data_IF_111333138897
#
_entry.id   IF_111333138897
#
_cell.length_a   1.000
_cell.length_b   1.000
_cell.length_c   1.000
_cell.angle_alpha   90.00
_cell.angle_beta   90.00
_cell.angle_gamma   90.00
#
_symmetry.space_group_name_H-M   'P 1'
#
loop_
_entity.id
_entity.type
_entity.pdbx_description
1 polymer ?
#
# COMPACT_ATOMS: atom_id res chain seq x y z
N UNK A 1 10.13 2.67 22.89
CA UNK A 1 10.41 2.97 21.34
C UNK A 1 9.70 1.15 19.83
N UNK A 2 10.93 0.38 20.47
CA UNK A 2 10.19 -0.92 19.45
C UNK A 2 9.10 -1.64 19.76
N UNK A 3 8.23 -1.78 21.29
CA UNK A 3 7.00 -2.12 21.54
C UNK A 3 6.16 -1.13 20.69
N UNK A 4 6.13 -0.29 20.73
CA UNK A 4 5.17 0.95 20.29
C UNK A 4 5.12 0.73 19.07
N UNK A 5 6.51 0.52 18.27
CA UNK A 5 6.10 0.20 16.61
C UNK A 5 5.15 -0.68 16.07
N UNK A 6 5.80 -1.80 16.90
CA UNK A 6 5.17 -2.81 16.68
C UNK A 6 3.39 -3.15 17.08
N UNK A 7 3.06 -2.38 18.48
CA UNK A 7 1.73 -2.20 18.15
C UNK A 7 1.16 -0.91 17.28
N UNK A 8 1.88 -0.27 16.75
CA UNK A 8 1.38 0.95 15.63
C UNK A 8 1.33 0.31 14.77
N UNK A 9 2.30 -0.68 14.15
CA UNK A 9 2.29 -1.62 12.75
C UNK A 9 0.82 -2.85 13.04
N UNK A 10 0.84 -3.36 14.16
CA UNK A 10 -0.42 -3.62 14.31
C UNK A 10 -1.70 -2.85 14.10
N UNK A 11 -2.08 -1.64 14.00
CA UNK A 11 -2.96 -0.63 13.77
C UNK A 11 -3.55 -0.48 12.30
N UNK A 12 -2.30 -0.67 11.68
CA UNK A 12 -1.65 -0.18 9.83
C UNK A 12 -1.30 1.16 10.09
N UNK A 13 -0.35 1.62 11.44
CA UNK A 13 0.42 2.95 11.42
C UNK A 13 1.50 3.14 11.10
N UNK A 14 2.41 2.92 9.95
CA UNK A 14 3.42 3.24 9.51
C UNK A 14 4.29 3.89 10.13
N UNK A 15 5.24 3.44 11.04
CA UNK A 15 6.60 4.67 11.61
C UNK A 15 7.53 3.39 11.41
N UNK A 16 9.12 4.48 11.04
CA UNK A 16 10.03 4.02 11.41
C UNK A 16 10.46 3.48 9.85
N UNK A 17 9.25 2.60 9.95
CA UNK A 17 9.65 1.86 8.16
C UNK A 17 8.63 0.99 7.94
N UNK A 18 8.46 0.80 6.87
CA UNK A 18 7.61 0.04 6.30
C UNK A 18 7.70 -1.64 6.11
N UNK A 19 6.45 -2.15 6.33
CA UNK A 19 6.16 -3.52 6.21
C UNK A 19 5.06 -4.01 5.54
N UNK A 20 5.31 -5.30 5.25
CA UNK A 20 3.98 -6.20 4.44
C UNK A 20 4.39 -7.48 4.28
N UNK A 21 3.22 -8.23 4.18
CA UNK A 21 3.49 -9.83 4.13
C UNK A 21 3.22 -10.16 2.82
N UNK A 22 4.42 -10.78 1.54
CA UNK A 22 4.35 -10.89 0.61
C UNK A 22 4.97 -12.20 -0.53
N UNK A 23 4.73 -12.33 -1.52
CA UNK A 23 5.31 -13.60 -1.87
C UNK A 23 6.41 -13.44 -1.95
N UNK A 24 7.68 -14.30 -2.04
CA UNK A 24 9.17 -14.42 -2.37
C UNK A 24 9.52 -14.62 -3.37
N UNK A 25 9.80 -13.12 -4.04
CA UNK A 25 9.94 -13.05 -5.74
C UNK A 25 10.96 -14.14 -6.97
N UNK A 26 12.08 -14.95 -5.23
CA UNK A 26 12.82 -15.48 -5.89
C UNK A 26 11.67 -17.24 -5.69
N UNK A 27 10.78 -17.27 -4.62
CA UNK A 27 9.91 -18.34 -4.54
C UNK A 27 8.66 -18.01 -4.80
N UNK A 28 7.90 -17.75 -5.73
CA UNK A 28 6.31 -17.39 -5.95
C UNK A 28 5.15 -18.00 -4.64
N UNK A 29 6.18 -19.55 -4.58
CA UNK A 29 4.96 -20.33 -4.16
C UNK A 29 5.05 -20.16 -2.03
N UNK A 30 6.00 -19.08 -1.66
CA UNK A 30 5.88 -18.69 -0.49
C UNK A 30 5.31 -17.21 -0.22
N UNK A 31 5.10 -17.24 1.35
CA UNK A 31 5.07 -16.02 1.70
C UNK A 31 5.90 -15.64 2.62
N UNK A 32 6.76 -14.07 2.61
CA UNK A 32 7.50 -13.82 3.29
C UNK A 32 7.21 -12.15 3.60
N UNK A 33 7.61 -11.95 5.15
CA UNK A 33 7.78 -10.76 5.55
C UNK A 33 8.44 -9.78 5.17
N UNK A 34 8.23 -8.76 4.88
CA UNK A 34 9.39 -8.07 3.73
C UNK A 34 9.22 -6.55 4.79
N UNK A 35 10.37 -5.87 5.15
CA UNK A 35 10.86 -4.52 5.29
C UNK A 35 11.71 -3.74 4.63
N UNK A 36 10.68 -2.18 4.23
CA UNK A 36 11.89 -1.31 3.06
C UNK A 36 11.70 -0.28 4.19
N UNK A 37 11.98 0.92 3.12
CA UNK A 37 12.18 2.20 4.03
C UNK A 37 10.54 2.93 3.94
N UNK A 38 10.56 3.23 5.28
CA UNK A 38 9.60 4.19 5.28
C UNK A 38 9.19 5.12 6.33
N UNK A 39 8.42 5.42 7.21
CA UNK A 39 7.96 6.28 8.49
C UNK A 39 7.88 7.70 7.98
N UNK A 40 8.16 7.86 6.84
CA UNK A 40 8.53 9.35 5.90
C UNK A 40 6.62 9.56 6.07
N UNK A 41 6.73 11.21 6.46
CA UNK A 41 5.24 11.61 6.26
C UNK A 41 5.16 12.66 4.61
N UNK A 42 5.91 13.11 4.35
CA UNK A 42 6.39 13.48 2.89
C UNK A 42 6.38 12.30 1.97
N UNK A 43 6.09 12.24 0.62
CA UNK A 43 5.82 11.59 0.07
C UNK A 43 6.67 10.43 -0.61
N UNK A 44 8.33 10.82 -0.64
CA UNK A 44 9.35 10.54 -0.61
C UNK A 44 10.78 11.04 -0.06
N UNK A 45 11.97 10.55 -0.64
CA UNK A 45 13.24 11.32 -0.16
C UNK A 45 13.16 12.75 -0.65
N UNK A 46 12.98 12.87 -1.49
CA UNK A 46 13.45 13.99 -3.03
C UNK A 46 12.54 15.47 -2.26
N UNK A 47 11.30 15.17 -1.79
CA UNK A 47 10.41 16.13 -0.97
C UNK A 47 11.16 16.97 0.21
N UNK A 48 12.05 16.14 0.87
CA UNK A 48 13.33 16.65 1.83
C UNK A 48 14.42 17.71 1.35
N UNK A 49 14.76 17.28 0.03
CA UNK A 49 16.14 18.23 -0.26
C UNK A 49 16.02 18.90 -1.51
N UNK A 50 14.92 18.49 -2.62
CA UNK A 50 14.62 19.31 -3.82
C UNK A 50 14.55 20.37 -3.40
N UNK A 51 15.09 21.93 -3.89
CA UNK A 51 15.13 23.16 -4.12
C UNK A 51 13.91 24.32 -4.71
N UNK A 52 13.20 23.16 -5.29
CA UNK A 52 12.33 23.97 -6.41
C UNK A 52 11.16 24.63 -5.59
N UNK A 53 10.69 25.86 -5.29
CA UNK A 53 9.78 26.28 -4.85
C UNK A 53 8.13 25.30 -4.32
N UNK A 54 7.48 24.74 -4.90
CA UNK A 54 6.60 24.01 -5.11
C UNK A 54 7.25 22.63 -3.90
N UNK A 55 8.24 22.16 -3.90
CA UNK A 55 8.88 21.80 -2.62
C UNK A 55 9.44 22.11 -1.65
N UNK A 56 10.04 23.49 -1.76
CA UNK A 56 9.85 24.39 -0.62
C UNK A 56 8.67 24.49 0.27
N UNK A 57 7.92 25.60 -0.50
CA UNK A 57 6.42 25.47 0.08
C UNK A 57 5.73 24.20 0.95
N UNK A 58 5.74 22.84 -0.14
CA UNK A 58 5.78 21.71 1.12
C UNK A 58 6.00 21.24 2.17
N UNK A 59 7.58 21.57 2.33
CA UNK A 59 7.93 21.26 3.46
C UNK A 59 7.72 22.24 4.13
N UNK A 60 7.44 23.45 4.36
CA UNK A 60 6.90 24.58 4.83
C UNK A 60 6.04 24.49 5.95
N UNK A 61 4.79 23.77 4.97
CA UNK A 61 3.46 22.90 5.38
C UNK A 61 3.39 22.18 6.42
N UNK A 62 4.69 21.02 5.68
CA UNK A 62 5.06 19.82 6.77
C UNK A 62 5.47 20.34 7.98
N UNK A 63 6.48 21.47 7.89
CA UNK A 63 7.11 21.87 9.60
C UNK A 63 5.47 22.65 10.31
N UNK A 64 5.05 23.37 9.52
CA UNK A 64 3.81 23.72 10.24
C UNK A 64 2.42 23.13 10.37
N UNK A 65 2.51 21.75 9.83
CA UNK A 65 1.70 20.62 10.16
C UNK A 65 2.15 20.14 11.62
N UNK A 66 3.22 19.80 11.88
CA UNK A 66 4.12 18.95 12.79
C UNK A 66 3.70 20.23 13.78
N UNK A 67 3.92 21.15 13.80
CA UNK A 67 3.96 22.37 14.99
C UNK A 67 2.20 22.60 15.79
N UNK A 68 1.56 22.81 14.40
CA UNK A 68 -0.11 22.68 14.70
C UNK A 68 -0.45 21.24 15.46
N UNK A 69 -0.05 19.93 15.43
CA UNK A 69 0.09 19.13 15.73
C UNK A 69 0.31 18.89 16.96
N UNK A 70 1.37 19.28 17.31
CA UNK A 70 1.87 19.04 18.88
C UNK A 70 1.89 20.22 20.00
N UNK A 71 1.51 21.20 18.83
CA UNK A 71 0.31 22.12 19.86
C UNK A 71 -0.82 22.15 20.32
N UNK A 72 -1.96 21.06 19.84
CA UNK A 72 -2.68 20.63 20.30
C UNK A 72 -2.70 19.44 21.10
N UNK A 73 -1.66 18.78 21.25
CA UNK A 73 -1.69 17.36 21.72
C UNK A 73 -0.86 17.89 23.21
N UNK A 74 -0.23 19.33 23.33
CA UNK A 74 0.33 19.72 24.39
C UNK A 74 0.08 21.43 24.43
N UNK A 75 -0.88 21.89 24.83
CA UNK A 75 -1.44 23.07 24.73
C UNK A 75 -0.60 23.78 25.63
N UNK A 76 -0.11 25.41 25.36
CA UNK A 76 0.37 26.21 25.98
C UNK A 76 1.89 25.62 26.30
N UNK A 77 2.66 24.62 25.64
CA UNK A 77 4.17 24.91 25.39
C UNK A 77 4.63 25.51 24.61
N UNK A 78 5.46 26.38 25.26
CA UNK A 78 6.61 27.35 24.19
C UNK A 78 7.39 26.91 23.31
N UNK A 79 7.63 25.81 23.51
CA UNK A 79 8.84 24.82 22.27
C UNK A 79 8.03 24.03 21.26
N UNK A 80 7.03 24.55 21.04
CA UNK A 80 6.49 23.53 19.80
C UNK A 80 7.09 23.45 18.30
N UNK A 81 7.74 24.68 18.19
CA UNK A 81 8.64 25.23 16.89
C UNK A 81 9.77 24.32 16.98
N UNK A 82 10.78 24.25 18.12
CA UNK A 82 11.56 23.73 17.89
C UNK A 82 11.66 21.69 17.57
N UNK A 83 10.28 21.80 18.56
CA UNK A 83 9.89 20.26 19.03
C UNK A 83 9.55 19.60 17.09
N UNK A 84 8.97 20.84 16.65
CA UNK A 84 8.48 20.34 15.20
C UNK A 84 9.69 20.09 14.13
N UNK A 85 10.22 21.22 14.92
CA UNK A 85 11.50 21.17 13.33
C UNK A 85 12.74 19.94 14.19
N UNK A 86 12.55 19.45 15.19
CA UNK A 86 13.25 18.10 15.82
C UNK A 86 12.84 17.05 15.21
N UNK A 87 11.86 16.61 14.94
CA UNK A 87 10.91 15.67 14.08
C UNK A 87 11.25 16.01 12.90
N UNK A 88 11.14 16.61 12.04
CA UNK A 88 11.20 17.26 10.25
C UNK A 88 12.75 16.89 10.71
N UNK A 89 13.53 17.12 11.06
CA UNK A 89 14.80 16.82 10.96
C UNK A 89 15.40 15.20 11.50
N UNK A 90 14.30 14.57 12.24
CA UNK A 90 14.69 13.05 12.28
C UNK A 90 14.26 12.29 10.81
N UNK A 91 13.39 13.05 10.69
CA UNK A 91 12.62 12.58 9.40
C UNK A 91 13.44 12.86 7.97
N UNK A 92 14.33 13.88 7.85
CA UNK A 92 15.28 14.43 6.89
C UNK A 92 16.37 13.54 7.00
N UNK A 93 16.77 13.16 7.77
CA UNK A 93 18.14 12.32 8.48
C UNK A 93 17.59 10.45 7.74
N UNK A 94 16.28 10.28 8.13
CA UNK A 94 15.51 9.03 7.85
C UNK A 94 16.07 8.60 6.04
N UNK A 95 15.32 10.41 5.57
CA UNK A 95 14.81 10.28 4.02
C UNK A 95 16.54 10.38 3.18
N UNK A 96 17.64 10.86 3.68
CA UNK A 96 18.59 10.94 3.05
C UNK A 96 19.58 10.00 3.02
N UNK A 97 18.64 8.69 4.34
CA UNK A 97 19.02 7.25 3.31
C UNK A 97 18.11 6.30 2.70
N UNK A 98 16.87 6.75 2.89
CA UNK A 98 15.88 5.92 1.74
C UNK A 98 16.62 6.71 0.06
N UNK A 99 16.16 5.08 -0.79
CA UNK A 99 16.41 5.50 -1.97
C UNK A 99 15.29 6.39 -2.98
N UNK A 100 15.47 6.80 -4.25
CA UNK A 100 14.86 7.77 -4.80
C UNK A 100 14.34 6.34 -5.64
N UNK A 101 13.00 7.26 -6.05
CA UNK A 101 12.10 6.46 -6.46
C UNK A 101 12.21 5.77 -7.80
N UNK A 102 13.37 5.99 -8.82
CA UNK A 102 13.55 5.09 -9.88
C UNK A 102 14.37 4.31 -9.52
N UNK A 103 15.05 4.15 -8.30
CA UNK A 103 15.76 3.18 -7.83
C UNK A 103 15.09 1.72 -6.90
N UNK A 104 13.96 2.54 -6.98
CA UNK A 104 13.21 1.10 -6.59
C UNK A 104 12.04 0.46 -7.20
N UNK A 105 11.89 0.68 -8.51
CA UNK A 105 11.99 -0.12 -9.56
C UNK A 105 13.03 -1.12 -9.99
N UNK A 106 13.52 -1.36 -9.79
CA UNK A 106 15.09 -2.43 -9.78
C UNK A 106 14.38 -3.44 -8.76
N UNK A 107 13.92 -4.92 -9.57
CA UNK A 107 13.68 -6.03 -8.42
C UNK A 107 14.73 -6.80 -7.95
N UNK A 108 15.80 -6.80 -8.49
CA UNK A 108 16.85 -7.42 -8.00
C UNK A 108 17.89 -6.50 -7.15
N UNK A 109 18.04 -5.35 -7.00
CA UNK A 109 18.59 -4.35 -6.18
C UNK A 109 17.84 -4.18 -4.56
N UNK A 110 16.23 -4.36 -4.76
CA UNK A 110 15.89 -4.38 -3.93
C UNK A 110 15.11 -5.33 -2.83
N UNK A 111 15.96 -7.02 -3.52
CA UNK A 111 15.71 -8.43 -3.11
C UNK A 111 17.03 -8.56 -2.08
N UNK A 112 16.30 -8.23 -0.30
CA UNK A 112 17.64 -9.01 0.25
C UNK A 112 16.90 -9.81 1.36
N UNK A 113 17.45 -11.32 1.06
CA UNK A 113 16.52 -11.96 1.84
C UNK A 113 18.07 -12.47 2.84
N UNK A 114 17.45 -12.46 4.34
CA UNK A 114 18.00 -12.31 5.52
C UNK A 114 17.39 -13.45 6.51
N UNK A 115 18.59 -14.26 7.03
CA UNK A 115 17.71 -14.59 8.36
C UNK A 115 17.73 -13.62 9.63
N UNK A 116 17.32 -13.96 10.50
CA UNK A 116 17.30 -12.85 11.79
C UNK A 116 18.48 -12.63 12.61
N UNK A 117 19.65 -13.23 12.24
CA UNK A 117 21.03 -12.95 12.93
C UNK A 117 21.62 -11.97 12.33
N UNK A 118 21.07 -12.08 10.66
CA UNK A 118 21.47 -10.78 9.74
C UNK A 118 20.92 -9.89 9.70
N UNK A 119 19.79 -10.31 10.10
CA UNK A 119 19.24 -8.53 10.25
C UNK A 119 19.74 -7.76 11.88
N UNK A 120 19.54 -8.51 12.57
CA UNK A 120 20.43 -8.59 14.05
C UNK A 120 21.74 -7.76 13.78
N UNK A 121 22.57 -8.07 13.01
CA UNK A 121 23.80 -7.43 12.78
C UNK A 121 23.47 -6.25 12.06
N UNK A 122 23.06 -5.78 11.00
CA UNK A 122 22.19 -4.97 10.00
C UNK A 122 22.04 -3.79 10.74
N UNK A 123 21.28 -4.25 11.70
CA UNK A 123 20.50 -3.33 12.67
C UNK A 123 20.36 -3.29 14.15
N UNK A 124 21.56 -3.54 14.88
CA UNK A 124 22.03 -3.63 15.95
C UNK A 124 21.19 -3.02 16.88
N UNK A 125 20.50 -2.27 17.14
CA UNK A 125 20.35 -1.11 18.29
C UNK A 125 18.47 -1.10 18.33
N UNK A 126 17.88 -2.12 17.13
CA UNK A 126 16.74 -2.42 17.32
C UNK A 126 16.55 -4.24 17.50
N UNK A 127 15.86 -4.41 18.70
CA UNK A 127 15.70 -5.96 19.28
C UNK A 127 14.40 -5.84 18.49
N UNK A 128 14.58 -6.62 17.12
CA UNK A 128 13.99 -7.27 16.40
C UNK A 128 12.93 -8.45 16.74
N UNK A 129 13.83 -9.37 17.65
CA UNK A 129 12.73 -10.23 18.09
C UNK A 129 11.25 -9.94 18.96
N UNK A 130 12.09 -8.61 19.32
CA UNK A 130 10.62 -7.98 20.75
C UNK A 130 10.15 -7.48 19.71
N UNK A 131 10.26 -7.18 17.85
CA UNK A 131 9.16 -6.19 17.42
C UNK A 131 8.47 -7.37 16.90
N UNK A 132 9.29 -8.55 15.75
CA UNK A 132 8.61 -9.79 15.27
C UNK A 132 7.36 -10.21 16.46
N UNK A 133 7.30 -10.95 17.68
CA UNK A 133 6.89 -11.03 18.79
C UNK A 133 5.44 -10.19 19.07
N UNK A 134 6.07 -8.66 19.30
CA UNK A 134 5.22 -7.59 19.36
C UNK A 134 3.81 -7.53 18.20
N UNK A 135 4.28 -7.92 16.93
CA UNK A 135 3.55 -7.91 15.83
C UNK A 135 2.78 -9.07 15.65
N UNK A 136 3.38 -10.16 16.51
CA UNK A 136 1.95 -11.14 16.05
C UNK A 136 2.88 -12.89 15.16
N UNK A 137 4.19 -12.14 15.23
CA UNK A 137 5.30 -13.67 14.13
C UNK A 137 6.08 -13.96 15.51
N UNK A 138 5.28 -15.29 15.65
CA UNK A 138 5.94 -15.90 16.55
C UNK A 138 7.52 -16.52 16.19
N UNK A 139 7.58 -17.12 14.67
CA UNK A 139 8.93 -17.53 14.19
C UNK A 139 8.72 -17.39 12.87
N UNK A 140 9.98 -16.39 12.58
CA UNK A 140 10.29 -16.09 11.37
C UNK A 140 11.69 -16.42 10.86
N UNK A 141 11.81 -17.60 10.47
CA UNK A 141 13.27 -17.61 10.08
C UNK A 141 14.34 -16.65 9.13
N UNK A 142 13.31 -16.34 8.05
CA UNK A 142 13.70 -15.36 7.17
C UNK A 142 13.04 -14.03 6.78
N UNK A 143 13.47 -13.26 6.67
CA UNK A 143 12.70 -12.19 6.15
C UNK A 143 13.11 -11.35 4.67
N UNK A 144 12.85 -10.56 4.02
CA UNK A 144 13.05 -9.70 2.95
C UNK A 144 13.15 -8.41 3.20
N UNK A 145 14.41 -7.48 3.16
CA UNK A 145 14.97 -6.46 3.53
C UNK A 145 14.99 -5.74 1.99
N UNK A 146 14.20 -4.45 2.00
CA UNK A 146 14.39 -3.59 0.07
C UNK A 146 15.83 -2.88 0.40
N UNK A 147 15.73 -1.99 1.37
CA UNK A 147 16.63 -1.00 1.42
C UNK A 147 17.46 -1.63 2.68
N UNK A 148 18.90 -2.50 3.48
CA UNK A 148 19.48 -2.10 3.62
C UNK A 148 19.99 -1.21 4.41
N UNK A 149 20.59 -0.09 3.80
CA UNK A 149 21.35 0.73 4.18
C UNK A 149 20.03 2.32 4.80
N UNK A 150 19.12 1.67 4.46
CA UNK A 150 18.21 2.71 5.36
C UNK A 150 18.11 1.99 6.79
N UNK A 151 17.62 0.79 6.79
CA UNK A 151 17.70 0.22 8.44
C UNK A 151 18.87 0.10 9.27
N UNK A 152 20.25 0.08 8.09
CA UNK A 152 21.22 0.59 9.44
C UNK A 152 21.02 2.43 10.19
N UNK A 153 21.00 2.82 8.86
CA UNK A 153 20.83 4.61 9.55
C UNK A 153 19.86 4.20 10.50
N UNK A 154 18.64 3.79 9.97
CA UNK A 154 17.51 4.04 11.34
C UNK A 154 17.71 3.69 12.63
N UNK A 155 18.67 2.16 12.46
CA UNK A 155 19.28 1.94 13.70
C UNK A 155 20.18 2.49 14.38
N UNK A 156 20.71 3.53 13.81
CA UNK A 156 21.89 4.34 14.58
C UNK A 156 20.99 5.85 14.89
N UNK A 157 19.79 6.27 14.12
CA UNK A 157 18.92 6.82 14.85
C UNK A 157 18.38 6.59 15.87
N UNK A 158 17.67 5.73 16.44
CA UNK A 158 17.34 4.86 17.80
C UNK A 158 18.12 5.50 18.92
N UNK A 159 19.49 5.31 18.91
CA UNK A 159 19.99 5.97 20.13
C UNK A 159 20.40 7.38 19.68
N UNK A 160 21.08 7.95 18.44
CA UNK A 160 21.23 9.16 18.69
C UNK A 160 20.36 10.47 18.22
N UNK A 161 19.34 9.76 17.78
CA UNK A 161 17.92 10.77 18.66
C UNK A 161 17.16 10.81 19.71
N UNK A 162 16.94 11.50 20.32
CA UNK A 162 16.52 11.95 22.00
C UNK A 162 15.54 11.12 21.71
N UNK A 163 14.94 10.57 23.46
CA UNK A 163 13.64 10.04 23.23
C UNK A 163 12.22 11.10 22.96
N UNK A 164 12.19 12.30 23.43
CA UNK A 164 11.40 12.92 23.20
C UNK A 164 11.27 13.26 22.32
N UNK A 165 11.96 13.44 20.83
CA UNK A 165 11.63 13.30 19.93
C UNK A 165 11.10 12.47 18.82
N UNK A 166 11.50 11.36 19.16
CA UNK A 166 11.11 10.27 19.18
C UNK A 166 9.53 9.65 19.60
N UNK A 167 8.91 10.57 20.85
CA UNK A 167 8.01 10.66 21.07
C UNK A 167 7.30 11.64 20.45
N UNK A 168 7.56 12.78 20.01
CA UNK A 168 6.94 13.51 19.05
C UNK A 168 6.56 12.89 18.02
N UNK A 169 7.21 12.65 17.28
CA UNK A 169 7.73 12.01 16.42
C UNK A 169 6.28 10.85 15.97
N UNK A 170 6.29 9.99 16.94
CA UNK A 170 5.13 9.06 17.13
C UNK A 170 4.13 9.50 16.79
N UNK A 171 3.79 10.28 18.27
CA UNK A 171 2.56 11.25 18.64
C UNK A 171 1.93 11.58 17.15
N UNK A 172 2.96 12.30 16.27
CA UNK A 172 2.45 12.98 15.07
C UNK A 172 2.03 12.02 14.13
N UNK A 173 2.43 10.72 13.96
CA UNK A 173 2.46 10.10 13.20
C UNK A 173 1.26 9.52 13.48
N UNK A 174 0.66 8.57 14.75
CA UNK A 174 -0.48 8.81 15.12
C UNK A 174 -1.98 9.43 14.71
N UNK A 175 -1.68 10.79 14.75
CA UNK A 175 -2.56 11.52 14.75
C UNK A 175 -2.55 12.06 13.26
N UNK A 176 -1.17 11.40 12.22
CA UNK A 176 -1.80 11.88 10.79
C UNK A 176 -2.83 10.76 10.36
N UNK A 177 -2.00 9.23 10.37
CA UNK A 177 -2.54 8.04 10.16
C UNK A 177 -4.13 8.23 10.41
N UNK A 178 -4.63 8.91 11.98
CA UNK A 178 -5.88 8.72 12.22
C UNK A 178 -7.02 10.11 11.96
N UNK A 179 -6.32 11.77 11.52
CA UNK A 179 -6.63 12.73 11.05
C UNK A 179 -8.04 12.34 10.44
N UNK A 180 -8.09 12.10 8.96
CA UNK A 180 -9.07 11.44 8.19
C UNK A 180 -10.25 11.19 9.31
N UNK A 181 -10.48 10.53 10.71
CA UNK A 181 -11.22 9.48 11.39
C UNK A 181 -11.55 10.54 12.71
N UNK A 182 -10.90 11.57 13.15
CA UNK A 182 -10.96 12.60 14.33
C UNK A 182 -12.38 13.79 13.61
N UNK A 183 -11.76 14.63 14.53
CA UNK A 183 -12.85 15.99 14.99
C UNK A 183 -12.39 16.89 13.76
N UNK A 184 -13.34 17.73 13.05
CA UNK A 184 -13.44 18.14 12.27
C UNK A 184 -12.17 19.14 12.25
N UNK A 185 -11.31 19.72 13.74
CA UNK A 185 -10.57 20.73 13.57
C UNK A 185 -9.29 19.74 13.55
N UNK A 186 -9.02 18.52 14.00
CA UNK A 186 -7.97 17.74 13.32
C UNK A 186 -8.00 17.50 12.19
N UNK A 187 -9.03 17.08 12.03
CA UNK A 187 -9.05 17.06 10.18
C UNK A 187 -8.52 17.69 9.09
N UNK A 188 -9.03 19.46 9.43
CA UNK A 188 -8.74 20.26 8.73
C UNK A 188 -7.58 20.79 8.77
N UNK A 189 -6.61 20.38 10.15
CA UNK A 189 -5.23 20.53 10.10
C UNK A 189 -4.35 19.54 9.07
N UNK A 190 -4.57 18.42 9.02
CA UNK A 190 -4.18 17.45 8.46
C UNK A 190 -4.81 17.61 6.74
N UNK A 191 -6.15 18.41 6.17
CA UNK A 191 -6.33 18.25 5.42
C UNK A 191 -5.76 19.58 4.66
N UNK A 192 -5.13 20.82 5.53
CA UNK A 192 -4.48 21.65 4.95
C UNK A 192 -3.05 21.24 4.63
N UNK A 193 -2.28 20.57 4.74
CA UNK A 193 -1.09 19.72 4.55
C UNK A 193 -1.56 19.10 3.70
N UNK A 194 -2.26 18.46 3.37
CA UNK A 194 -2.76 17.48 2.12
C UNK A 194 -3.27 18.53 0.50
N UNK A 195 -4.23 19.25 1.11
CA UNK A 195 -4.32 20.62 -0.34
C UNK A 195 -2.75 20.80 -0.80
N UNK A 196 -2.09 21.33 0.49
CA UNK A 196 -0.20 21.86 -0.64
C UNK A 196 0.39 21.27 -1.09
N UNK A 197 -0.05 19.74 -0.71
CA UNK A 197 0.85 18.09 -1.50
C UNK A 197 -0.05 17.83 -2.69
N UNK A 198 -0.83 18.02 -2.86
CA UNK A 198 -1.49 17.34 -4.00
C UNK A 198 -2.33 18.56 -4.76
N UNK A 199 -2.59 19.75 -4.44
CA UNK A 199 -3.30 20.49 -5.01
C UNK A 199 -4.29 20.67 -5.02
N UNK A 200 -5.31 20.05 -4.34
CA UNK A 200 -6.82 19.21 -3.90
C UNK A 200 -7.28 20.78 -3.12
N UNK A 201 -7.89 21.53 -3.83
CA UNK A 201 -8.43 22.87 -2.85
C UNK A 201 -9.72 23.09 -2.18
N UNK A 202 -10.40 21.69 -2.04
CA UNK A 202 -11.88 21.68 -1.29
C UNK A 202 -11.18 19.86 -0.46
N UNK A 203 -12.81 19.93 0.65
CA UNK A 203 -12.27 18.58 1.12
C UNK A 203 -13.47 17.87 0.55
N UNK A 204 -13.30 16.37 0.15
CA UNK A 204 -14.35 15.48 -0.01
C UNK A 204 -15.50 15.40 1.06
N UNK A 205 -16.72 15.66 0.01
CA UNK A 205 -17.88 15.32 0.62
C UNK A 205 -17.90 14.83 1.83
N UNK A 206 -18.27 14.33 3.13
CA UNK A 206 -18.11 13.72 4.43
C UNK A 206 -18.60 11.78 4.06
N UNK A 207 -20.15 12.00 3.12
CA UNK A 207 -20.43 10.57 2.49
C UNK A 207 -19.04 9.68 1.34
N UNK A 208 -18.31 10.20 0.99
CA UNK A 208 -17.50 10.02 -0.06
C UNK A 208 -16.10 9.46 0.75
N UNK A 209 -16.17 10.15 2.26
CA UNK A 209 -14.49 9.85 2.66
C UNK A 209 -15.08 8.60 3.48
N UNK A 210 -16.65 8.61 4.17
CA UNK A 210 -17.06 7.76 4.71
C UNK A 210 -17.17 6.60 3.93
N UNK A 211 -17.65 6.33 2.87
CA UNK A 211 -17.35 5.22 1.42
C UNK A 211 -16.23 4.95 1.78
N UNK A 212 -15.32 5.64 1.56
CA UNK A 212 -13.44 5.28 0.99
C UNK A 212 -13.47 4.26 2.46
N UNK A 213 -13.84 4.64 3.63
CA UNK A 213 -13.41 4.37 4.65
C UNK A 213 -13.86 2.73 5.00
N UNK A 214 -15.57 2.16 4.46
CA UNK A 214 -15.71 1.40 4.29
C UNK A 214 -15.18 0.37 3.54
N UNK A 215 -14.57 0.97 2.46
CA UNK A 215 -14.07 0.19 1.46
C UNK A 215 -12.84 -0.19 1.70
N UNK A 216 -11.90 0.55 2.72
CA UNK A 216 -10.93 0.06 3.10
C UNK A 216 -11.61 -0.94 4.32
N UNK A 217 -12.19 -0.71 5.25
CA UNK A 217 -12.18 -1.91 6.04
C UNK A 217 -12.48 -3.14 5.80
N UNK A 218 -13.62 -2.86 5.32
CA UNK A 218 -14.15 -4.41 4.54
C UNK A 218 -14.76 -4.35 2.89
N UNK A 219 -13.73 -4.09 2.21
CA UNK A 219 -13.85 -3.93 0.64
C UNK A 219 -14.95 -4.40 -0.11
N UNK A 220 -14.57 -6.35 0.13
CA UNK A 220 -14.94 -7.62 -0.84
C UNK A 220 -16.88 -7.48 -0.09
N UNK A 221 -17.00 -7.26 1.19
CA UNK A 221 -18.29 -7.35 1.49
C UNK A 221 -19.22 -6.01 0.93
N UNK A 222 -18.54 -4.57 0.47
CA UNK A 222 -18.48 -3.79 -0.18
C UNK A 222 -19.11 -4.38 -1.74
N UNK A 223 -18.01 -4.93 -2.15
CA UNK A 223 -18.33 -5.61 -3.50
C UNK A 223 -18.69 -6.40 -3.75
N UNK A 224 -19.69 -7.42 -3.01
CA UNK A 224 -20.44 -7.80 -2.95
C UNK A 224 -22.10 -7.49 -3.85
N UNK A 225 -22.12 -6.07 -2.31
CA UNK A 225 -23.58 -5.71 -2.84
C UNK A 225 -23.12 -5.07 -4.55
N UNK A 226 -21.69 -4.31 -4.86
CA UNK A 226 -22.05 -3.61 -6.25
C UNK A 226 -21.80 -4.84 -7.24
N UNK A 227 -21.28 -6.07 -6.96
CA UNK A 227 -21.25 -6.72 -8.24
C UNK A 227 -23.09 -7.18 -8.53
N UNK A 228 -23.69 -7.30 -7.22
CA UNK A 228 -25.76 -7.20 -7.50
C UNK A 228 -26.00 -6.46 -8.78
N UNK A 229 -25.90 -5.01 -8.17
CA UNK A 229 -26.42 -4.32 -8.99
C UNK A 229 -25.70 -3.87 -10.36
N UNK A 230 -24.12 -3.77 -10.73
CA UNK A 230 -24.13 -3.23 -11.45
C UNK A 230 -22.87 -4.12 -12.34
N UNK A 231 -22.94 -5.55 -12.28
CA UNK A 231 -21.78 -6.49 -12.81
C UNK A 231 -21.99 -7.87 -12.89
N UNK A 232 -23.11 -8.42 -13.92
CA UNK A 232 -24.28 -9.55 -14.01
C UNK A 232 -23.25 -10.51 -14.85
N UNK A 233 -23.81 -12.08 -14.96
CA UNK A 233 -23.21 -13.21 -15.35
C UNK A 233 -22.54 -12.73 -17.25
N UNK A 234 -23.71 -12.00 -17.56
CA UNK A 234 -23.59 -12.12 -19.22
C UNK A 234 -21.99 -10.93 -19.34
N UNK A 235 -22.04 -9.74 -18.85
CA UNK A 235 -20.77 -8.52 -18.94
C UNK A 235 -19.76 -9.52 -18.63
N UNK A 236 -19.82 -10.51 -17.50
CA UNK A 236 -18.57 -11.14 -16.84
C UNK A 236 -18.37 -12.10 -18.67
N UNK A 237 -19.01 -12.99 -18.82
CA UNK A 237 -18.82 -13.75 -20.24
C UNK A 237 -18.16 -12.55 -21.07
N UNK A 238 -19.02 -11.75 -21.59
CA UNK A 238 -18.21 -10.58 -22.53
C UNK A 238 -16.18 -10.54 -22.08
N UNK A 239 -16.44 -10.03 -21.15
CA UNK A 239 -15.14 -9.66 -20.43
C UNK A 239 -14.00 -10.90 -20.57
N UNK A 240 -14.66 -12.02 -20.51
CA UNK A 240 -14.02 -13.30 -20.44
C UNK A 240 -13.32 -13.77 -21.94
N UNK A 241 -14.56 -13.75 -22.67
CA UNK A 241 -14.22 -13.66 -24.06
C UNK A 241 -13.13 -12.78 -24.75
N UNK A 242 -12.96 -11.57 -24.13
CA UNK A 242 -12.48 -10.51 -24.70
C UNK A 242 -10.95 -10.77 -23.94
N UNK A 243 -10.43 -11.01 -23.01
CA UNK A 243 -9.35 -11.33 -22.55
C UNK A 243 -8.93 -12.58 -23.22
N UNK A 244 -9.24 -13.43 -23.62
CA UNK A 244 -8.80 -14.47 -24.45
C UNK A 244 -8.72 -14.08 -25.73
N UNK A 245 -9.46 -12.85 -26.33
CA UNK A 245 -8.93 -12.17 -27.82
C UNK A 245 -8.27 -11.91 -27.59
N UNK A 246 -7.99 -11.14 -26.88
CA UNK A 246 -6.45 -10.36 -26.56
C UNK A 246 -4.89 -11.37 -26.50
N UNK A 247 -5.15 -12.47 -25.72
CA UNK A 247 -4.41 -13.35 -25.42
C UNK A 247 -3.56 -13.80 -26.64
N UNK A 248 -4.93 -14.21 -27.43
CA UNK A 248 -4.82 -14.81 -29.16
C UNK A 248 -4.20 -13.61 -29.64
N UNK A 249 -4.29 -12.56 -29.65
CA UNK A 249 -3.79 -11.48 -30.84
C UNK A 249 -2.27 -11.61 -30.10
N UNK A 250 -2.01 -10.97 -28.94
CA UNK A 250 0.05 -11.30 -28.42
C UNK A 250 0.10 -12.04 -28.72
N UNK A 251 0.00 -13.47 -28.57
CA UNK A 251 0.35 -14.86 -28.99
C UNK A 251 0.54 -14.75 -30.52
N UNK A 252 0.31 -14.19 -31.29
CA UNK A 252 0.04 -14.26 -32.92
C UNK A 252 1.17 -13.20 -33.42
N UNK A 253 1.01 -11.59 -32.51
CA UNK A 253 2.35 -10.82 -32.83
C UNK A 253 3.31 -11.20 -31.86
N UNK A 254 3.65 -12.27 -31.11
CA UNK A 254 4.89 -12.44 -30.56
C UNK A 254 5.70 -13.60 -32.10
N UNK A 255 4.74 -14.61 -32.07
CA UNK A 255 5.08 -15.40 -33.12
C UNK A 255 5.77 -14.23 -34.52
N UNK A 256 5.27 -13.18 -34.79
CA UNK A 256 5.82 -12.68 -35.89
C UNK A 256 6.80 -10.91 -35.36
N UNK A 257 7.30 -11.53 -34.05
CA UNK A 257 8.43 -10.25 -34.13
C UNK A 257 9.58 -10.58 -34.31
N UNK A 258 10.20 -9.68 -35.26
CA UNK A 258 11.47 -9.63 -35.94
C UNK A 258 12.41 -9.33 -35.07
N UNK A 259 12.43 -8.82 -34.13
CA UNK A 259 13.56 -8.78 -33.16
C UNK A 259 13.85 -9.69 -31.91
N UNK A 260 12.87 -10.64 -31.90
CA UNK A 260 13.15 -11.56 -30.92
C UNK A 260 13.32 -12.40 -31.62
N UNK A 261 14.66 -13.23 -31.07
CA UNK A 261 15.24 -14.34 -31.33
C UNK A 261 14.10 -15.68 -31.39
N UNK A 262 13.80 -16.73 -31.44
CA UNK A 262 12.86 -17.85 -31.64
C UNK A 262 13.41 -18.77 -30.28
N UNK A 263 14.17 -18.78 -29.70
CA UNK A 263 14.21 -19.00 -28.26
C UNK A 263 13.48 -18.00 -27.12
N UNK A 264 13.64 -16.26 -27.45
CA UNK A 264 13.40 -15.54 -26.49
C UNK A 264 11.39 -15.87 -27.24
N UNK A 265 11.47 -15.92 -28.00
CA UNK A 265 9.49 -16.13 -28.35
C UNK A 265 8.77 -17.25 -27.44
N UNK A 266 9.95 -18.52 -27.74
CA UNK A 266 9.02 -19.68 -27.10
C UNK A 266 9.14 -19.48 -25.87
N UNK A 267 9.95 -18.52 -24.63
CA UNK A 267 9.61 -18.34 -23.15
C UNK A 267 8.41 -17.37 -23.46
N UNK A 268 8.81 -16.22 -24.04
CA UNK A 268 7.21 -15.42 -24.07
C UNK A 268 6.13 -15.83 -24.14
N UNK A 269 6.04 -16.83 -25.39
CA UNK A 269 4.51 -18.42 -25.49
C UNK A 269 4.22 -18.69 -24.29
N UNK A 270 5.30 -19.31 -23.72
CA UNK A 270 5.40 -19.84 -22.25
C UNK A 270 4.62 -19.24 -20.85
N UNK A 271 4.95 -18.07 -21.11
CA UNK A 271 4.40 -17.05 -20.09
C UNK A 271 2.94 -16.83 -20.09
N UNK A 272 2.93 -16.51 -21.70
CA UNK A 272 1.26 -15.90 -22.03
C UNK A 272 0.65 -16.99 -21.68
N UNK A 273 0.65 -18.00 -22.36
CA UNK A 273 -0.15 -19.63 -22.12
C UNK A 273 -0.38 -20.04 -20.59
N UNK A 274 0.95 -19.49 -20.04
CA UNK A 274 0.63 -19.89 -18.54
C UNK A 274 0.04 -18.80 -17.13
N UNK A 275 -0.29 -18.01 -18.56
CA UNK A 275 -0.85 -16.81 -17.87
C UNK A 275 -2.28 -16.89 -17.11
N UNK A 276 -2.55 -16.63 -16.24
CA UNK A 276 -4.29 -16.78 -15.38
C UNK A 276 -5.00 -15.70 -15.58
N UNK A 277 -6.56 -15.57 -14.99
CA UNK A 277 -7.24 -14.01 -15.25
C UNK A 277 -8.08 -14.33 -14.38
N UNK A 278 -8.35 -13.18 -13.43
CA UNK A 278 -9.48 -12.99 -12.40
C UNK A 278 -10.25 -11.37 -13.46
N UNK A 279 -11.69 -12.25 -13.75
CA UNK A 279 -12.74 -10.97 -14.24
C UNK A 279 -13.57 -10.94 -13.28
N UNK A 280 -14.40 -9.40 -13.22
CA UNK A 280 -15.23 -9.11 -12.17
C UNK A 280 -15.28 -9.60 -10.72
N UNK A 281 -14.94 -10.60 -10.33
CA UNK A 281 -15.17 -10.92 -8.83
C UNK A 281 -14.96 -12.11 -8.24
N UNK A 282 -14.42 -12.24 -7.22
CA UNK A 282 -14.11 -13.56 -6.57
C UNK A 282 -15.36 -14.28 -6.68
N UNK A 283 -14.84 -15.93 -6.60
CA UNK A 283 -15.87 -17.14 -6.49
C UNK A 283 -16.26 -17.19 -5.00
N UNK A 284 -14.95 -16.57 -4.32
CA UNK A 284 -15.49 -16.87 -2.69
C UNK A 284 -15.06 -15.49 -1.86
N UNK A 285 -16.08 -15.06 -1.11
CA UNK A 285 -15.66 -14.05 -0.45
C UNK A 285 -15.03 -14.49 1.45
N UNK A 286 -14.42 -12.98 1.29
CA UNK A 286 -13.51 -13.07 2.35
C UNK A 286 -14.79 -12.97 3.75
N UNK A 287 -14.59 -13.66 4.71
CA UNK A 287 -15.89 -13.61 6.19
C UNK A 287 -15.34 -12.68 7.14
N UNK A 288 -15.92 -11.77 7.60
CA UNK A 288 -15.65 -10.86 7.97
C UNK A 288 -16.70 -10.92 9.43
N UNK A 289 -17.04 -12.05 9.69
CA UNK A 289 -17.75 -12.46 11.05
C UNK A 289 -17.09 -11.90 12.04
N UNK A 290 -15.67 -12.01 12.09
CA UNK A 290 -14.99 -11.55 13.35
C UNK A 290 -14.35 -10.07 13.21
N UNK A 291 -14.26 -9.17 12.41
CA UNK A 291 -14.68 -7.95 12.83
C UNK A 291 -15.72 -7.18 13.52
N UNK A 292 -15.03 -6.77 14.49
CA UNK A 292 -16.12 -6.07 15.13
C UNK A 292 -16.10 -4.67 15.19
N UNK A 293 -17.54 -3.98 14.83
CA UNK A 293 -17.93 -2.51 14.09
C UNK A 293 -18.90 -2.15 14.98
N UNK A 294 -18.94 -1.10 15.51
CA UNK A 294 -19.98 -0.47 16.60
C UNK A 294 -20.35 0.77 16.39
N UNK A 295 -21.20 1.39 17.03
CA UNK A 295 -21.95 2.97 16.73
C UNK A 295 -20.55 3.53 18.36
N UNK A 296 -19.95 3.41 18.73
CA UNK A 296 -19.46 3.90 19.58
C UNK A 296 -18.18 5.15 19.52
N UNK A 297 -17.54 4.54 18.54
CA UNK A 297 -15.86 5.13 18.09
C UNK A 297 -16.19 4.15 16.42
N UNK A 298 -15.79 5.80 15.76
CA UNK A 298 -15.63 5.83 14.38
C UNK A 298 -13.75 5.37 14.34
N UNK A 299 -13.23 5.90 14.78
CA UNK A 299 -11.58 5.83 14.94
C UNK A 299 -11.25 4.29 15.46
N UNK A 300 -12.05 4.07 16.30
CA UNK A 300 -11.75 2.36 16.65
C UNK A 300 -12.25 1.62 16.51
N UNK A 301 -13.17 1.59 15.25
CA UNK A 301 -13.37 0.89 13.98
C UNK A 301 -12.62 0.79 13.12
N UNK A 302 -12.00 1.96 12.83
CA UNK A 302 -10.86 1.52 11.85
C UNK A 302 -9.71 0.92 12.35
N UNK A 303 -8.98 1.26 13.68
CA UNK A 303 -8.50 0.63 14.32
C UNK A 303 -8.74 -0.82 14.20
N UNK A 304 -9.63 -1.40 14.57
CA UNK A 304 -10.28 -2.77 14.79
C UNK A 304 -9.70 -2.97 13.50
N UNK A 305 -10.47 -2.74 12.25
CA UNK A 305 -10.34 -3.01 10.81
C UNK A 305 -8.81 -3.56 10.39
N UNK A 306 -7.62 -2.36 11.08
CA UNK A 306 -6.64 -2.29 10.62
C UNK A 306 -5.79 -3.40 11.38
N UNK A 307 -6.20 -4.36 12.57
CA UNK A 307 -5.66 -5.04 13.44
C UNK A 307 -6.49 -6.40 12.60
N UNK A 308 -7.39 -6.67 11.93
CA UNK A 308 -8.00 -7.80 11.93
C UNK A 308 -7.34 -8.16 10.38
N UNK A 309 -6.91 -6.86 9.21
CA UNK A 309 -6.07 -7.10 8.39
C UNK A 309 -4.74 -7.20 8.73
N UNK A 310 -4.19 -6.60 9.80
CA UNK A 310 -2.83 -7.16 9.77
C UNK A 310 -2.69 -9.02 10.54
N UNK A 311 -3.75 -9.62 10.86
CA UNK A 311 -3.74 -10.08 11.60
C UNK A 311 -4.14 -11.08 9.95
N UNK A 312 -4.85 -11.34 9.95
CA UNK A 312 -4.88 -12.14 8.23
C UNK A 312 -3.77 -12.32 7.42
N UNK A 313 -2.82 -10.70 7.45
CA UNK A 313 -1.80 -11.20 6.82
C UNK A 313 -0.70 -11.97 7.02
N UNK A 314 -0.69 -11.45 8.19
CA UNK A 314 0.72 -12.23 9.34
C UNK A 314 0.10 -13.76 9.77
N UNK A 315 -0.59 -14.22 9.51
CA UNK A 315 -1.49 -15.79 9.23
C UNK A 315 -1.26 -16.14 8.38
N UNK A 316 -0.66 -15.61 6.76
CA UNK A 316 -0.37 -16.39 5.56
C UNK A 316 1.61 -16.78 6.01
N UNK A 317 1.78 -16.33 6.68
CA UNK A 317 3.44 -16.83 7.12
C UNK A 317 3.62 -18.18 7.45
N UNK A 318 4.31 -18.92 6.74
CA UNK A 318 4.15 -20.32 6.47
C UNK A 318 3.44 -21.40 6.46
N UNK A 319 2.37 -20.94 5.73
CA UNK A 319 1.59 -21.47 4.74
C UNK A 319 1.54 -20.92 3.12
N UNK A 320 0.76 -22.01 2.52
CA UNK A 320 1.15 -22.01 0.68
C UNK A 320 0.38 -20.53 0.21
N UNK A 321 1.00 -20.28 -0.94
CA UNK A 321 0.71 -18.99 -1.24
C UNK A 321 -0.83 -19.47 -2.00
N UNK A 322 -2.27 -18.93 -1.34
CA UNK A 322 -3.62 -19.02 -1.96
C UNK A 322 -3.30 -17.86 -3.30
N UNK A 323 -3.18 -18.74 -4.71
CA UNK A 323 -3.68 -18.01 -5.59
C UNK A 323 -5.35 -17.86 -6.05
N UNK A 324 -6.20 -18.05 -5.50
CA UNK A 324 -7.56 -17.73 -5.40
C UNK A 324 -7.77 -16.09 -4.59
N UNK A 325 -7.07 -15.83 -4.05
CA UNK A 325 -7.01 -13.92 -3.28
C UNK A 325 -7.06 -13.07 -4.15
N UNK A 326 -7.75 -12.69 -3.82
CA UNK A 326 -7.92 -11.09 -4.73
C UNK A 326 -7.39 -10.39 -4.31
N UNK A 327 -6.52 -9.07 -4.49
CA UNK A 327 -5.67 -7.85 -4.37
C UNK A 327 -6.14 -6.91 -4.61
N UNK A 328 -7.56 -6.41 -5.35
CA UNK A 328 -8.01 -5.63 -5.63
C UNK A 328 -9.50 -5.88 -5.13
N UNK A 329 -10.51 -4.90 -4.71
CA UNK A 329 -12.04 -5.41 -4.70
C UNK A 329 -12.62 -5.06 -6.09
N UNK A 330 -13.75 -5.60 -5.78
CA UNK A 330 -14.58 -5.47 -7.70
C UNK A 330 -14.90 -4.27 -7.62
N UNK A 331 -14.97 -3.25 -6.78
CA UNK A 331 -15.68 -1.77 -7.35
C UNK A 331 -14.39 -0.88 -7.31
N UNK A 332 -13.34 -1.42 -7.20
CA UNK A 332 -12.19 -0.70 -7.71
C UNK A 332 -12.14 -0.37 -8.87
N UNK A 333 -11.70 1.01 -9.44
CA UNK A 333 -11.70 1.07 -10.91
C UNK A 333 -10.31 1.24 -11.52
N UNK A 334 -9.28 0.18 -11.16
CA UNK A 334 -8.40 -0.18 -11.67
C UNK A 334 -7.75 -1.84 -11.87
N UNK A 335 -6.29 -1.71 -13.01
CA UNK A 335 -6.27 -3.31 -13.00
C UNK A 335 -5.12 -3.60 -12.71
N UNK A 336 -4.65 -5.08 -12.37
CA UNK A 336 -3.01 -5.20 -12.00
C UNK A 336 -2.39 -6.59 -12.86
N UNK A 337 -1.31 -6.57 -13.20
CA UNK A 337 -0.25 -8.01 -13.17
C UNK A 337 -0.07 -7.65 -12.04
N UNK A 338 -0.12 -9.45 -11.98
CA UNK A 338 0.87 -9.83 -10.58
C UNK A 338 1.62 -10.80 -11.72
N UNK A 339 3.26 -10.15 -11.50
CA UNK A 339 4.41 -10.96 -11.84
C UNK A 339 4.61 -12.53 -11.02
N UNK A 340 4.68 -12.38 -9.89
CA UNK A 340 4.51 -14.17 -9.19
C UNK A 340 3.92 -15.01 -9.46
N UNK A 341 2.49 -14.26 -9.96
CA UNK A 341 1.35 -15.61 -9.97
C UNK A 341 1.31 -15.49 -11.48
N UNK A 342 1.88 -15.04 -12.46
CA UNK A 342 1.62 -14.65 -13.70
C UNK A 342 0.18 -14.47 -13.88
N UNK A 343 -0.30 -13.75 -13.45
CA UNK A 343 -2.04 -13.46 -13.48
C UNK A 343 -2.53 -11.73 -13.62
N UNK A 344 -3.57 -11.53 -14.53
CA UNK A 344 -4.11 -10.62 -14.50
C UNK A 344 -5.35 -10.64 -13.40
N UNK A 345 -5.69 -9.42 -13.31
CA UNK A 345 -6.76 -8.99 -12.61
C UNK A 345 -7.39 -7.66 -12.80
N UNK A 346 -8.90 -7.76 -13.20
CA UNK A 346 -10.04 -7.00 -13.81
C UNK A 346 -11.25 -7.16 -13.12
N UNK A 347 -11.46 -6.43 -11.67
CA UNK A 347 -12.57 -5.71 -11.18
C UNK A 347 -13.56 -5.40 -11.82
N UNK A 348 -14.82 -5.66 -11.80
CA UNK A 348 -15.87 -5.51 -11.91
C UNK A 348 -16.05 -4.28 -12.58
N UNK A 349 -15.50 -3.17 -11.88
CA UNK A 349 -15.75 -1.40 -12.01
C UNK A 349 -14.98 -1.09 -13.04
N UNK A 350 -13.84 -1.71 -13.47
CA UNK A 350 -13.01 -1.08 -14.47
C UNK A 350 -13.64 -1.45 -15.88
N UNK A 351 -14.44 -2.17 -16.21
CA UNK A 351 -15.77 -1.99 -17.11
C UNK A 351 -16.41 -1.18 -17.00
N UNK A 352 -17.03 -0.70 -16.03
CA UNK A 352 -18.50 0.19 -15.83
C UNK A 352 -17.96 1.65 -17.17
N UNK A 353 -18.71 1.91 -17.71
CA UNK A 353 -19.34 3.15 -18.15
C UNK A 353 -20.46 3.99 -17.37
N UNK A 354 -20.10 5.06 -17.17
CA UNK A 354 -21.07 5.65 -16.50
C UNK A 354 -22.23 6.13 -16.75
N UNK A 355 -23.76 5.62 -16.56
CA UNK A 355 -24.74 6.46 -16.91
C UNK A 355 -25.33 5.02 -18.59
N UNK A 356 -24.57 3.88 -18.34
CA UNK A 356 -24.44 3.35 -19.70
C UNK A 356 -24.57 1.53 -18.56
N UNK A 357 -25.38 1.11 -19.82
CA UNK A 357 -25.84 -0.92 -19.51
C UNK A 357 -24.53 -1.13 -20.77
N UNK A 358 -23.33 -2.44 -19.79
CA UNK A 358 -23.00 -3.08 -20.77
C UNK A 358 -23.40 -3.27 -22.17
N UNK A 359 -24.59 -4.01 -22.10
CA UNK A 359 -25.10 -4.57 -23.13
C UNK A 359 -25.67 -3.10 -24.41
N UNK A 360 -25.56 -1.83 -24.26
CA UNK A 360 -25.81 -0.88 -24.81
C UNK A 360 -24.52 -0.25 -25.59
N UNK A 361 -23.45 -0.48 -24.59
CA UNK A 361 -22.24 -0.39 -25.77
C UNK A 361 -21.40 -1.29 -27.08
N UNK A 362 -21.34 -0.32 -27.75
CA UNK A 362 -20.99 -0.88 -28.65
C UNK A 362 -19.18 -1.39 -29.20
N UNK A 363 -19.05 -2.97 -29.68
CA UNK A 363 -18.17 -3.31 -29.36
C UNK A 363 -17.05 -2.17 -29.71
N UNK A 364 -16.49 -2.00 -30.73
CA UNK A 364 -15.70 -1.05 -31.42
C UNK A 364 -15.28 -0.32 -30.01
N UNK A 365 -16.04 0.81 -29.52
CA UNK A 365 -15.85 1.32 -28.24
C UNK A 365 -15.31 0.46 -26.90
N UNK A 366 -15.90 -0.60 -26.45
CA UNK A 366 -15.41 -1.95 -25.91
C UNK A 366 -13.75 -2.31 -26.20
N UNK A 367 -13.73 -2.43 -27.18
CA UNK A 367 -12.48 -2.80 -27.57
C UNK A 367 -11.20 -1.81 -27.29
N UNK A 368 -11.71 -0.80 -27.62
CA UNK A 368 -11.02 0.59 -27.05
C UNK A 368 -10.61 0.92 -25.46
N UNK A 369 -11.59 0.68 -24.92
CA UNK A 369 -11.84 1.03 -23.85
C UNK A 369 -11.01 0.32 -22.43
N UNK A 370 -11.50 -1.03 -22.75
CA UNK A 370 -11.35 -2.47 -22.16
C UNK A 370 -10.23 -3.38 -22.81
N UNK A 371 -10.32 -3.40 -24.08
CA UNK A 371 -9.41 -4.47 -24.58
C UNK A 371 -7.77 -3.91 -24.63
N UNK A 372 -7.96 -2.51 -25.57
CA UNK A 372 -6.88 -1.90 -25.86
C UNK A 372 -5.91 -1.62 -24.54
N UNK A 373 -6.98 -0.39 -24.14
CA UNK A 373 -6.17 0.26 -22.85
C UNK A 373 -5.72 -0.47 -21.49
N UNK A 374 -6.54 -1.58 -21.15
CA UNK A 374 -6.55 -2.36 -19.59
C UNK A 374 -6.32 -3.47 -19.90
N UNK A 375 -6.63 -4.43 -21.03
CA UNK A 375 -6.90 -5.76 -20.88
C UNK A 375 -5.50 -6.04 -21.55
N UNK A 376 -4.80 -5.11 -22.71
CA UNK A 376 -3.48 -5.77 -23.34
C UNK A 376 -2.76 -4.48 -22.64
N UNK A 377 -2.93 -3.61 -21.72
CA UNK A 377 -1.27 -3.07 -21.17
C UNK A 377 -1.30 -3.92 -20.20
#
# INVERSE_FOLDING_TARGET
>A
LVRVAAELHNKGINVLFADAVGQDDKNSTKMMYWIWQGGLLLPDRDYYFNTDAATVGTRGAFKEYIAKTLRRLDPGNANVDKRADAVFELEKKLAGKSRKLGDLRDPEANYHKMDIKQLQALAPKINWSLYTKGIGIANLDSLIVGQPEFLSSLSEQVIATSLDTWKDYLRVQVIHAMAPYLDSSTYRDYFTYRSKLYGVPKQRPRWKRVLQAQANAMGEAVGELFVKDYFNERTKDRYVKMVEAVRSAFQNRIEHLSWMSDTTKQKALMKLSSMTYKVGYPDKWKDFSALKIDRESYVLNVQRANTWWHQREINKLGRPVDKTEWKMTPQTYDAYYSPSNNEILLPAAIFIVPGKKDEELDDAFVYGNAAAATIGH
#
